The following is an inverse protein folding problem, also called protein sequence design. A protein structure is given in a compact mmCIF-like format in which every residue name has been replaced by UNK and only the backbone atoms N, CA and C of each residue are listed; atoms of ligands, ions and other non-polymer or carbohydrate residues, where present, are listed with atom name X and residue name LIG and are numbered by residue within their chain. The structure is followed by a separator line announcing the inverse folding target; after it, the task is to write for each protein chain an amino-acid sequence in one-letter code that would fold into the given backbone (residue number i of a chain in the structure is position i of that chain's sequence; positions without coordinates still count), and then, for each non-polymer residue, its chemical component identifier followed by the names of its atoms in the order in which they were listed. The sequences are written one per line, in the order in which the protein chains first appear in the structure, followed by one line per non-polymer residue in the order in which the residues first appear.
data_IF_300613880908
#
_entry.id   IF_300613880908
#
_cell.length_a   1.000
_cell.length_b   1.000
_cell.length_c   1.000
_cell.angle_alpha   90.00
_cell.angle_beta   90.00
_cell.angle_gamma   90.00
#
_symmetry.space_group_name_H-M   'P 1'
#
loop_
_entity.id
_entity.type
_entity.pdbx_description
1 polymer ?
#
# COMPACT_ATOMS: atom_id res chain seq x y z
N UNK A 1 12.88 36.89 -19.26
CA UNK A 1 12.01 36.12 -20.74
C UNK A 1 11.21 35.35 -19.82
N UNK A 2 9.60 35.54 -20.45
CA UNK A 2 8.53 34.67 -19.79
C UNK A 2 8.11 33.21 -20.44
N UNK A 3 8.92 32.51 -19.91
CA UNK A 3 8.65 30.61 -20.31
C UNK A 3 7.20 30.56 -20.29
N UNK A 4 6.64 30.34 -21.68
CA UNK A 4 5.14 30.08 -22.23
C UNK A 4 5.03 28.52 -21.23
N UNK A 5 4.30 27.81 -20.55
CA UNK A 5 3.98 26.46 -20.10
C UNK A 5 3.54 25.95 -21.76
N UNK A 6 4.82 24.60 -22.30
CA UNK A 6 3.92 24.01 -23.63
C UNK A 6 2.83 23.12 -23.12
N UNK A 7 1.69 23.10 -23.67
CA UNK A 7 0.92 22.36 -23.12
C UNK A 7 0.78 20.82 -23.39
N UNK A 8 0.94 19.88 -22.16
CA UNK A 8 1.00 18.88 -22.26
C UNK A 8 0.43 17.66 -24.12
N UNK A 9 1.37 17.62 -24.48
CA UNK A 9 0.95 16.70 -25.45
C UNK A 9 0.69 15.35 -25.22
N UNK A 10 -0.80 15.13 -24.71
CA UNK A 10 -1.20 13.42 -23.93
C UNK A 10 -0.72 12.70 -25.58
N UNK A 11 0.15 11.72 -24.85
CA UNK A 11 0.68 10.86 -25.73
C UNK A 11 -0.02 9.97 -25.49
N UNK A 12 -0.73 9.23 -26.12
CA UNK A 12 -1.39 8.16 -26.37
C UNK A 12 -0.49 6.83 -25.70
N UNK A 13 -1.33 5.73 -24.90
CA UNK A 13 -0.78 5.28 -23.89
C UNK A 13 -0.19 3.68 -25.58
N UNK A 14 1.32 3.65 -25.19
CA UNK A 14 1.63 2.56 -26.21
C UNK A 14 0.32 1.28 -26.06
N UNK A 15 0.96 0.40 -26.47
CA UNK A 15 0.48 -0.94 -26.45
C UNK A 15 0.37 -1.89 -24.62
N UNK A 16 1.55 -1.45 -24.99
CA UNK A 16 2.40 -2.53 -23.82
C UNK A 16 1.85 -1.58 -22.81
N UNK A 17 2.21 -0.52 -22.58
CA UNK A 17 1.11 0.19 -21.49
C UNK A 17 -0.09 -0.08 -21.21
N UNK A 18 -1.33 -0.27 -21.81
CA UNK A 18 -2.70 -0.21 -22.19
C UNK A 18 -2.41 -1.77 -21.52
N UNK A 19 -1.75 -2.41 -22.24
CA UNK A 19 -1.84 -4.66 -21.31
C UNK A 19 -1.24 -4.95 -20.28
N UNK A 20 0.02 -3.79 -19.83
CA UNK A 20 0.49 -3.88 -18.60
C UNK A 20 -0.72 -3.51 -17.52
N UNK A 21 -1.32 -1.96 -18.17
CA UNK A 21 -2.80 -1.46 -17.23
C UNK A 21 -3.95 -2.77 -16.95
N UNK A 22 -3.84 -3.33 -18.23
CA UNK A 22 -5.06 -3.99 -17.84
C UNK A 22 -5.12 -5.69 -17.41
N UNK A 23 -3.51 -5.81 -17.30
CA UNK A 23 -3.36 -7.11 -16.75
C UNK A 23 -3.64 -6.50 -15.17
N UNK A 24 -2.84 -5.19 -14.62
CA UNK A 24 -2.33 -5.22 -13.32
C UNK A 24 -4.03 -5.28 -12.54
N UNK A 25 -5.30 -4.36 -13.22
CA UNK A 25 -6.56 -4.69 -13.20
C UNK A 25 -6.93 -5.98 -12.97
N UNK A 26 -6.76 -7.02 -13.91
CA UNK A 26 -7.44 -8.19 -14.01
C UNK A 26 -7.05 -9.26 -12.60
N UNK A 27 -5.43 -8.27 -12.15
CA UNK A 27 -4.68 -9.67 -11.21
C UNK A 27 -5.39 -8.93 -9.69
N UNK A 28 -5.80 -7.63 -9.80
CA UNK A 28 -6.17 -6.91 -8.69
C UNK A 28 -7.85 -7.77 -8.41
N UNK A 29 -8.50 -7.68 -9.34
CA UNK A 29 -9.88 -8.09 -9.41
C UNK A 29 -10.11 -9.55 -9.24
N UNK A 30 -9.23 -10.35 -9.49
CA UNK A 30 -8.99 -11.89 -8.79
C UNK A 30 -8.19 -11.72 -7.52
N UNK A 31 -7.14 -11.35 -7.49
CA UNK A 31 -6.34 -11.15 -6.17
C UNK A 31 -7.38 -10.92 -4.97
N UNK A 32 -7.63 -9.92 -5.07
CA UNK A 32 -8.41 -9.03 -3.77
C UNK A 32 -9.59 -9.73 -3.05
N UNK A 33 -10.29 -10.26 -3.31
CA UNK A 33 -11.61 -11.53 -3.15
C UNK A 33 -10.72 -12.72 -2.44
N UNK A 34 -9.87 -12.92 -3.26
CA UNK A 34 -8.89 -14.23 -2.80
C UNK A 34 -8.41 -13.91 -1.61
N UNK A 35 -7.74 -12.96 -1.63
CA UNK A 35 -6.95 -12.66 -0.17
C UNK A 35 -7.55 -12.16 0.85
N UNK A 36 -9.40 -11.53 0.66
CA UNK A 36 -10.41 -11.36 2.00
C UNK A 36 -10.81 -12.42 2.73
N UNK A 37 -10.41 -13.41 1.71
CA UNK A 37 -11.15 -15.16 1.92
C UNK A 37 -9.77 -15.96 2.76
N UNK A 38 -8.95 -15.41 2.41
CA UNK A 38 -7.80 -15.48 3.11
C UNK A 38 -7.32 -14.98 4.50
N UNK A 39 -7.56 -13.80 4.55
CA UNK A 39 -7.53 -12.71 5.54
C UNK A 39 -8.66 -12.59 6.79
N UNK A 40 -9.63 -13.38 6.36
CA UNK A 40 -10.89 -13.41 7.34
C UNK A 40 -10.58 -14.51 8.30
N UNK A 41 -10.31 -15.53 8.20
CA UNK A 41 -10.19 -16.86 9.17
C UNK A 41 -8.42 -16.22 9.96
N UNK A 42 -7.96 -15.36 9.43
CA UNK A 42 -6.75 -15.26 10.26
C UNK A 42 -7.14 -13.56 10.79
N UNK A 43 -7.86 -12.97 10.53
CA UNK A 43 -8.46 -11.52 11.32
C UNK A 43 -9.72 -12.43 12.59
N UNK A 44 -10.42 -13.70 12.68
CA UNK A 44 -11.15 -14.12 13.65
C UNK A 44 -10.29 -15.18 14.35
N UNK A 45 -9.30 -15.41 14.31
CA UNK A 45 -7.75 -15.68 15.13
C UNK A 45 -7.57 -15.05 16.02
N UNK A 46 -6.91 -13.68 14.91
CA UNK A 46 -6.58 -12.26 16.13
C UNK A 46 -7.63 -11.84 17.05
N UNK A 47 -8.80 -12.06 16.57
CA UNK A 47 -9.61 -10.99 17.31
C UNK A 47 -10.36 -11.94 18.37
N UNK A 48 -10.69 -13.47 18.68
CA UNK A 48 -10.97 -14.04 19.15
C UNK A 48 -10.00 -14.78 19.84
N UNK A 49 -9.00 -15.68 19.44
CA UNK A 49 -7.84 -16.42 20.01
C UNK A 49 -6.97 -15.36 20.86
N UNK A 50 -6.73 -13.74 20.57
CA UNK A 50 -5.34 -13.04 20.63
C UNK A 50 -4.37 -13.23 20.27
N UNK A 51 -4.25 -14.13 19.02
CA UNK A 51 -3.22 -14.62 17.94
C UNK A 51 -2.69 -12.96 17.52
N UNK A 52 -1.65 -12.86 17.06
CA UNK A 52 -0.98 -11.92 16.25
C UNK A 52 -1.15 -10.35 16.37
N UNK A 53 -1.16 -10.03 17.92
CA UNK A 53 -1.85 -8.60 17.83
C UNK A 53 -1.30 -7.57 17.71
N UNK A 54 -0.24 -7.36 16.71
CA UNK A 54 0.09 -6.16 15.72
C UNK A 54 -0.29 -6.67 14.62
N UNK A 55 -1.31 -7.74 13.97
CA UNK A 55 -1.31 -8.10 12.22
C UNK A 55 -0.55 -7.96 12.16
N UNK A 56 0.66 -8.83 12.01
CA UNK A 56 1.95 -9.01 10.88
C UNK A 56 1.32 -10.41 10.29
N UNK A 57 0.83 -11.23 10.58
CA UNK A 57 0.05 -12.20 9.57
C UNK A 57 -0.72 -11.52 8.61
N UNK A 58 -1.90 -10.74 8.91
CA UNK A 58 -2.37 -10.09 8.04
C UNK A 58 -2.08 -9.26 7.09
N UNK A 59 -1.14 -8.04 8.07
CA UNK A 59 -0.15 -7.33 6.99
C UNK A 59 0.65 -8.06 6.16
N UNK A 60 1.50 -8.96 6.48
CA UNK A 60 2.36 -9.46 5.32
C UNK A 60 1.09 -10.82 3.85
N UNK A 61 0.05 -11.30 4.45
CA UNK A 61 -0.68 -12.01 3.54
C UNK A 61 -1.08 -10.18 2.46
N UNK A 62 -1.53 -9.59 3.24
CA UNK A 62 -1.95 -8.52 1.86
C UNK A 62 -0.68 -7.75 1.20
N UNK A 63 0.60 -7.38 1.96
CA UNK A 63 1.62 -7.61 1.12
C UNK A 63 2.00 -8.41 0.50
N UNK A 64 1.43 -9.67 0.22
CA UNK A 64 1.89 -10.61 -1.03
C UNK A 64 0.86 -11.07 -1.58
N UNK A 65 -0.30 -10.80 -1.83
CA UNK A 65 -1.36 -11.24 -2.52
C UNK A 65 -1.28 -9.29 -3.78
N UNK A 66 -0.50 -7.93 -2.93
CA UNK A 66 -0.30 -6.76 -3.71
C UNK A 66 0.81 -7.36 -4.57
N UNK A 67 1.91 -7.94 -4.21
CA UNK A 67 3.30 -8.37 -4.63
C UNK A 67 3.30 -8.84 -5.65
N UNK A 68 1.82 -10.25 -5.81
CA UNK A 68 1.85 -11.33 -6.08
C UNK A 68 1.00 -10.65 -7.68
N UNK A 69 0.36 -9.70 -7.66
CA UNK A 69 -0.25 -8.91 -8.48
C UNK A 69 0.61 -7.99 -9.51
N UNK A 70 2.11 -7.77 -9.07
CA UNK A 70 3.08 -7.73 -10.36
C UNK A 70 3.71 -8.54 -10.72
N UNK A 71 4.55 -9.76 -9.62
CA UNK A 71 4.89 -10.96 -9.99
C UNK A 71 4.68 -11.61 -11.50
N UNK A 72 3.08 -11.59 -11.30
CA UNK A 72 2.67 -11.97 -11.98
C UNK A 72 2.33 -11.32 -13.63
N UNK A 73 2.76 -9.96 -13.87
CA UNK A 73 2.61 -9.03 -14.73
C UNK A 73 3.70 -9.35 -15.67
N UNK A 74 3.31 -9.60 -16.80
CA UNK A 74 4.69 -10.10 -17.73
C UNK A 74 5.00 -9.20 -18.56
N UNK A 75 4.80 -7.80 -17.99
CA UNK A 75 5.29 -6.81 -19.05
C UNK A 75 5.66 -5.40 -17.56
N UNK A 76 6.01 -6.18 -16.34
CA UNK A 76 6.75 -5.46 -15.35
C UNK A 76 7.96 -5.91 -14.80
N UNK A 77 8.87 -6.02 -14.40
CA UNK A 77 10.67 -5.95 -14.06
C UNK A 77 10.68 -5.28 -12.97
N UNK A 78 10.68 -5.82 -11.88
CA UNK A 78 11.28 -4.80 -10.22
C UNK A 78 12.52 -5.59 -10.24
N UNK A 79 13.64 -4.16 -9.70
CA UNK A 79 14.42 -4.82 -9.26
C UNK A 79 14.93 -3.64 -8.50
N UNK A 80 15.02 -4.62 -7.15
CA UNK A 80 16.05 -4.11 -5.96
C UNK A 80 17.37 -3.71 -6.22
N UNK A 81 17.80 -2.78 -5.53
CA UNK A 81 19.15 -2.27 -5.26
C UNK A 81 19.83 -2.08 -4.24
N UNK A 82 20.82 -2.77 -3.46
CA UNK A 82 21.16 -2.54 -2.53
C UNK A 82 20.20 -3.13 -1.49
N UNK A 83 19.69 -4.20 -1.58
CA UNK A 83 19.17 -5.63 -0.62
C UNK A 83 19.41 -5.22 0.67
N UNK A 84 20.92 -5.83 0.63
CA UNK A 84 21.59 -5.58 2.17
C UNK A 84 21.00 -4.33 2.87
N UNK A 85 20.95 -3.63 2.66
CA UNK A 85 20.52 -2.18 3.11
C UNK A 85 19.07 -2.33 3.91
N UNK A 86 18.17 -3.24 3.52
CA UNK A 86 17.28 -3.29 4.02
C UNK A 86 17.15 -4.16 5.72
N UNK A 87 16.84 -3.40 6.49
CA UNK A 87 16.60 -4.09 7.51
C UNK A 87 16.06 -4.82 8.01
N UNK A 88 17.01 -5.81 9.20
CA UNK A 88 16.29 -7.10 9.01
C UNK A 88 14.77 -6.92 9.91
N UNK A 89 14.09 -8.11 10.17
CA UNK A 89 12.74 -8.31 10.52
C UNK A 89 12.69 -7.52 11.89
N UNK A 90 14.02 -7.31 12.74
CA UNK A 90 13.69 -6.96 14.01
C UNK A 90 13.90 -5.48 14.53
N UNK A 91 14.18 -4.57 13.33
CA UNK A 91 14.28 -3.51 13.49
C UNK A 91 12.95 -2.58 13.19
N UNK A 92 13.26 -1.98 13.96
CA UNK A 92 11.17 -0.54 13.59
C UNK A 92 12.06 0.28 12.81
N UNK A 93 11.71 0.53 11.57
CA UNK A 93 12.03 1.66 10.57
C UNK A 93 10.68 2.13 9.98
N UNK A 94 10.72 3.45 9.59
CA UNK A 94 10.23 4.60 8.54
C UNK A 94 10.54 4.28 7.36
N UNK A 95 9.92 3.72 6.83
CA UNK A 95 10.04 2.89 4.74
C UNK A 95 9.46 4.74 4.01
N UNK A 96 10.63 5.46 3.59
CA UNK A 96 9.80 7.08 2.69
C UNK A 96 10.21 6.45 1.77
N UNK A 97 8.99 7.09 0.33
CA UNK A 97 9.34 6.70 -0.73
C UNK A 97 8.94 7.85 -1.29
N UNK A 98 9.32 8.44 -2.70
CA UNK A 98 9.29 9.41 -3.66
C UNK A 98 7.70 8.91 -3.66
N UNK A 99 6.65 9.51 -3.97
CA UNK A 99 5.37 9.37 -4.52
C UNK A 99 5.39 9.74 -6.15
N UNK A 100 5.24 8.36 -7.23
CA UNK A 100 5.37 9.03 -8.65
C UNK A 100 4.63 8.02 -9.36
N UNK A 101 3.78 7.51 -8.53
CA UNK A 101 2.97 6.41 -9.27
C UNK A 101 1.85 5.75 -8.12
N UNK A 102 0.81 5.54 -8.72
CA UNK A 102 -0.51 4.68 -8.06
C UNK A 102 -0.13 3.16 -7.69
N UNK A 103 0.98 2.64 -8.48
CA UNK A 103 1.96 1.23 -8.46
C UNK A 103 2.68 1.25 -7.24
N UNK A 104 3.52 2.42 -6.77
CA UNK A 104 4.28 2.49 -5.61
C UNK A 104 3.96 1.36 -4.20
N UNK A 105 2.50 1.61 -3.48
CA UNK A 105 2.45 0.70 -2.85
C UNK A 105 2.33 -0.66 -3.20
N UNK A 106 2.13 -1.53 -4.55
CA UNK A 106 2.70 -2.56 -4.57
C UNK A 106 3.69 -2.96 -5.28
N UNK A 107 5.02 -1.86 -5.62
CA UNK A 107 6.03 -2.14 -5.69
C UNK A 107 6.49 -2.01 -4.53
N UNK A 108 6.53 -1.51 -3.48
CA UNK A 108 7.18 -1.18 -1.69
C UNK A 108 6.74 -2.39 -1.73
N UNK A 109 5.37 -3.22 -1.44
CA UNK A 109 5.50 -4.71 -1.02
C UNK A 109 6.08 -5.87 -1.35
N UNK A 110 6.12 -5.57 -3.15
CA UNK A 110 6.94 -7.04 -3.96
C UNK A 110 8.55 -6.55 -3.23
N UNK A 111 9.30 -5.37 -3.08
CA UNK A 111 10.55 -5.05 -2.61
C UNK A 111 10.83 -5.34 -1.43
N UNK A 112 10.27 -5.17 -0.72
CA UNK A 112 10.25 -5.21 1.03
C UNK A 112 9.95 -6.44 1.70
N UNK A 113 9.34 -7.66 1.12
CA UNK A 113 8.48 -8.75 1.41
C UNK A 113 10.12 -9.13 1.67
N UNK A 114 10.04 -9.98 2.75
CA UNK A 114 9.58 -10.69 3.88
C UNK A 114 8.84 -9.57 5.00
N UNK A 115 9.63 -8.67 5.21
CA UNK A 115 9.49 -7.64 5.70
C UNK A 115 8.37 -6.75 5.77
N UNK A 116 7.33 -6.86 6.87
CA UNK A 116 6.14 -6.30 7.14
C UNK A 116 6.03 -4.72 7.35
N UNK A 117 5.25 -3.91 6.94
CA UNK A 117 4.75 -2.52 6.56
C UNK A 117 3.64 -2.48 6.68
N UNK A 118 3.21 -1.18 7.79
CA UNK A 118 2.35 -0.79 7.83
C UNK A 118 1.96 0.70 6.99
N UNK A 119 1.30 1.08 6.18
CA UNK A 119 1.33 1.56 4.86
C UNK A 119 0.30 3.16 5.82
N UNK A 120 0.75 4.31 5.88
CA UNK A 120 -0.40 5.74 6.05
C UNK A 120 -0.74 5.92 4.84
N UNK A 121 -2.05 5.61 4.79
CA UNK A 121 -2.29 6.26 3.34
C UNK A 121 -4.11 7.07 3.62
N UNK A 122 -4.38 7.81 2.82
CA UNK A 122 -5.96 8.77 2.47
C UNK A 122 -6.61 7.82 3.32
N UNK A 123 -7.62 8.36 4.40
CA UNK A 123 -8.05 8.11 4.91
C UNK A 123 -10.03 7.16 4.16
N UNK A 124 -9.93 7.83 2.89
CA UNK A 124 -11.07 7.81 2.31
C UNK A 124 -10.75 5.92 1.18
N UNK A 125 -9.87 5.74 0.75
CA UNK A 125 -8.96 4.46 0.46
C UNK A 125 -9.73 2.75 1.61
N UNK A 126 -9.78 3.06 2.92
CA UNK A 126 -10.10 2.05 3.88
C UNK A 126 -11.35 2.15 3.17
N UNK A 127 -12.53 2.89 3.10
CA UNK A 127 -13.72 2.63 2.54
C UNK A 127 -13.71 2.05 1.45
N UNK A 128 -12.83 1.80 0.40
CA UNK A 128 -13.17 1.16 -0.70
C UNK A 128 -13.66 -0.83 -0.76
N UNK A 129 -14.75 -1.18 -1.14
CA UNK A 129 -14.70 -2.07 -1.18
C UNK A 129 -13.53 -3.07 -1.55
N UNK A 130 -13.07 -4.46 -1.07
CA UNK A 130 -12.38 -5.31 -1.15
C UNK A 130 -10.58 -4.43 -0.90
N UNK A 131 -10.14 -3.77 -1.59
CA UNK A 131 -8.63 -3.16 -0.84
C UNK A 131 -8.98 -2.28 -0.04
N UNK A 132 -9.43 -1.12 0.42
CA UNK A 132 -9.88 -0.90 1.92
C UNK A 132 -9.80 -1.40 2.13
N UNK A 133 -11.17 -2.74 2.52
CA UNK A 133 -11.08 -3.77 3.93
C UNK A 133 -10.00 -4.26 3.82
N UNK A 134 -9.27 -4.94 3.33
CA UNK A 134 -7.47 -5.50 3.57
C UNK A 134 -7.19 -4.92 3.91
N UNK A 135 -6.43 -3.23 3.75
CA UNK A 135 -6.08 -2.52 4.66
C UNK A 135 -6.53 -1.90 5.74
N UNK A 136 -7.50 -2.19 6.31
CA UNK A 136 -8.34 -1.84 7.53
C UNK A 136 -8.10 -3.32 8.38
N UNK A 137 -8.18 -4.55 7.42
CA UNK A 137 -7.64 -5.33 8.10
C UNK A 137 -6.14 -6.09 8.34
N UNK A 138 -5.50 -5.65 7.46
CA UNK A 138 -3.89 -5.45 7.51
C UNK A 138 -3.02 -4.43 8.99
N UNK A 139 -4.19 -3.33 9.46
CA UNK A 139 -3.67 -2.29 10.44
C UNK A 139 -2.77 -1.37 9.68
N UNK A 140 -3.10 -0.71 8.45
CA UNK A 140 -2.85 0.12 7.86
C UNK A 140 -3.26 1.44 9.03
N UNK A 141 -2.99 2.86 8.34
CA UNK A 141 -3.02 3.49 9.36
C UNK A 141 -4.06 4.93 8.32
N UNK A 142 -4.88 4.61 8.43
CA UNK A 142 -5.57 6.42 7.63
C UNK A 142 -5.17 7.25 8.06
N UNK A 143 -4.93 8.45 7.16
CA UNK A 143 -4.79 9.89 7.50
C UNK A 143 -6.05 10.67 6.70
N UNK A 144 -6.64 11.62 7.34
CA UNK A 144 -8.04 12.57 6.71
C UNK A 144 -7.51 13.91 6.27
N UNK A 145 -7.76 14.12 5.04
CA UNK A 145 -6.91 15.62 4.57
C UNK A 145 -7.92 16.39 4.85
N UNK A 146 -7.99 17.78 4.92
CA UNK A 146 -9.44 18.34 4.88
C UNK A 146 -10.23 18.56 3.62
N UNK A 147 -9.05 18.49 2.31
CA UNK A 147 -9.77 18.88 1.22
C UNK A 147 -9.44 17.13 0.41
N UNK A 148 -9.90 17.01 -0.87
CA UNK A 148 -10.14 16.35 -1.74
C UNK A 148 -8.67 16.30 -2.53
N UNK A 149 -8.50 17.69 -2.69
CA UNK A 149 -7.40 18.08 -3.75
C UNK A 149 -5.92 16.90 -3.38
N UNK A 150 -5.12 16.88 -4.12
CA UNK A 150 -3.65 16.24 -3.78
C UNK A 150 -2.44 17.42 -3.42
N UNK A 151 -2.92 18.57 -4.06
CA UNK A 151 -2.12 19.98 -4.00
C UNK A 151 -2.33 20.08 -2.20
N UNK A 152 -2.99 20.08 -1.78
CA UNK A 152 -3.61 20.39 -0.29
C UNK A 152 -3.09 19.43 0.30
N UNK A 153 -2.39 19.00 1.21
CA UNK A 153 -1.88 18.25 2.56
C UNK A 153 -1.98 18.90 3.73
N UNK A 154 -3.28 19.64 3.72
CA UNK A 154 -3.96 20.33 5.23
C UNK A 154 -4.77 19.07 5.62
N UNK A 155 -4.47 18.68 7.11
CA UNK A 155 -5.20 17.27 7.81
C UNK A 155 -6.28 18.06 8.42
N UNK A 156 -7.31 17.00 8.39
CA UNK A 156 -8.17 17.17 9.74
C UNK A 156 -7.58 17.59 11.30
N UNK A 157 -7.74 18.56 11.60
CA UNK A 157 -7.38 18.74 12.74
C UNK A 157 -7.52 17.83 14.12
N UNK A 158 -6.16 17.22 14.46
CA UNK A 158 -6.19 15.77 15.39
C UNK A 158 -5.67 14.40 14.71
N UNK A 159 -5.51 15.04 13.43
CA UNK A 159 -5.84 13.40 12.50
C UNK A 159 -3.80 13.02 12.18
N UNK A 160 -3.21 14.10 12.02
CA UNK A 160 -1.68 13.64 12.46
C UNK A 160 -1.46 12.68 13.93
N UNK A 161 -1.81 13.81 15.02
CA UNK A 161 -1.60 12.98 15.97
C UNK A 161 -2.17 11.99 16.35
N UNK A 162 -3.34 11.17 16.15
CA UNK A 162 -3.68 9.94 15.81
C UNK A 162 -3.02 9.21 15.05
N UNK A 163 -2.89 9.20 13.71
CA UNK A 163 -1.74 8.71 12.92
C UNK A 163 -0.40 8.15 13.37
N UNK A 164 0.26 9.48 14.74
CA UNK A 164 1.42 9.13 15.08
C UNK A 164 1.23 8.48 16.54
N UNK A 165 -0.08 8.41 16.92
CA UNK A 165 -0.47 7.40 18.33
C UNK A 165 -0.30 5.95 17.98
N UNK A 166 -1.13 6.03 16.86
CA UNK A 166 -1.69 4.66 15.98
C UNK A 166 -0.20 3.96 16.05
N UNK A 167 0.50 4.32 15.20
CA UNK A 167 2.18 4.27 14.73
C UNK A 167 2.83 4.03 15.45
N UNK A 168 3.35 4.51 16.46
CA UNK A 168 4.05 4.23 18.03
C UNK A 168 3.07 2.79 18.75
N UNK A 169 1.59 2.72 18.86
CA UNK A 169 1.22 1.59 19.68
C UNK A 169 1.91 0.58 18.99
N UNK A 170 1.40 0.38 17.19
CA UNK A 170 1.40 -0.89 16.73
C UNK A 170 3.46 -0.84 16.59
N UNK A 171 4.21 0.07 16.87
CA UNK A 171 5.82 -0.29 17.21
C UNK A 171 6.10 -0.99 18.49
N UNK A 172 5.10 -0.70 19.53
CA UNK A 172 5.00 -1.00 21.28
C UNK A 172 4.52 -2.49 21.72
N UNK A 173 3.62 -2.38 21.01
CA UNK A 173 2.78 -3.76 21.00
C UNK A 173 3.52 -5.06 20.57
#
# INVERSE_FOLDING_TARGET
SRVTPSLPHSKMPSLTQLATSLWFIFSLLVAWPLLLLVQIPFFIAHKYLGHDPRRVWLGNIFRFFNALALWSNPFIRIRTKHDHRVPKKTQKVIVTSNHQSNLDPFVLSASLLPLETKYVGKGSLFSLPLGGWAMTLAGDIPIHFVSKSYTDMTTVKGSSRKCMETMASTLTG
#
